data_IF_733700401673
#
_entry.id   IF_733700401673
#
_cell.length_a   1.000
_cell.length_b   1.000
_cell.length_c   1.000
_cell.angle_alpha   90.00
_cell.angle_beta   90.00
_cell.angle_gamma   90.00
#
_symmetry.space_group_name_H-M   'P 1'
#
loop_
_entity.id
_entity.type
_entity.pdbx_description
1 polymer ?
#
# COMPACT_ATOMS: atom_id res chain seq x y z
N UNK A 1 -2.56 -9.32 18.69
CA UNK A 1 -2.01 -10.33 17.35
C UNK A 1 -3.17 -11.18 17.29
N UNK A 2 -4.00 -11.49 16.10
CA UNK A 2 -5.54 -12.23 16.33
C UNK A 2 -4.71 -13.51 15.83
N UNK A 3 -3.59 -13.48 14.71
CA UNK A 3 -3.02 -15.02 14.42
C UNK A 3 -1.32 -14.62 14.33
N UNK A 4 -0.33 -15.31 13.84
CA UNK A 4 0.82 -15.19 13.82
C UNK A 4 1.35 -15.17 12.12
N UNK A 5 2.50 -14.56 12.25
CA UNK A 5 2.82 -14.04 10.99
C UNK A 5 3.05 -15.28 9.80
N UNK A 6 2.69 -16.59 9.98
CA UNK A 6 2.73 -17.78 9.23
C UNK A 6 1.29 -18.49 8.68
N UNK A 7 0.39 -17.92 9.44
CA UNK A 7 -1.09 -18.04 9.41
C UNK A 7 -1.37 -17.58 8.23
N UNK A 8 -1.03 -16.97 7.11
CA UNK A 8 -1.64 -16.42 6.17
C UNK A 8 -0.30 -15.97 4.72
N UNK A 9 0.67 -17.48 4.77
CA UNK A 9 1.77 -17.04 3.55
C UNK A 9 1.42 -16.90 2.65
N UNK A 10 0.48 -16.58 1.71
CA UNK A 10 0.15 -16.43 0.28
C UNK A 10 0.17 -15.22 0.54
N UNK A 11 -0.13 -14.01 1.69
CA UNK A 11 -0.43 -12.47 1.55
C UNK A 11 0.81 -11.98 1.05
N UNK A 12 0.94 -10.84 0.44
CA UNK A 12 1.74 -10.22 -0.24
C UNK A 12 1.40 -8.80 0.02
N UNK A 13 2.52 -8.33 -0.29
CA UNK A 13 1.92 -6.71 -0.14
C UNK A 13 3.26 -5.93 -1.07
N UNK A 14 2.80 -5.35 -1.88
CA UNK A 14 3.48 -4.25 -2.47
C UNK A 14 2.76 -2.69 -2.47
N UNK A 15 3.70 -2.14 -1.98
CA UNK A 15 4.42 -0.58 -2.03
C UNK A 15 4.56 0.02 -3.07
N UNK A 16 3.56 1.14 -3.57
CA UNK A 16 3.65 2.12 -4.63
C UNK A 16 4.21 3.44 -3.80
N UNK A 17 5.63 3.79 -3.94
CA UNK A 17 6.01 4.90 -3.70
C UNK A 17 5.88 6.03 -4.23
N UNK A 18 5.03 7.15 -3.93
CA UNK A 18 4.19 8.27 -5.19
C UNK A 18 5.46 8.99 -4.54
N UNK A 19 5.52 9.76 -3.29
CA UNK A 19 6.20 10.66 -2.88
C UNK A 19 6.77 10.53 -1.78
N UNK A 20 8.32 10.88 -1.22
CA UNK A 20 8.75 10.99 -0.27
C UNK A 20 9.08 12.10 0.31
N UNK A 21 8.31 13.26 0.06
CA UNK A 21 8.45 14.35 0.38
C UNK A 21 7.47 14.33 1.73
N UNK A 22 8.19 15.22 2.27
CA UNK A 22 6.95 15.76 3.61
C UNK A 22 5.83 15.90 3.71
N UNK A 23 4.73 15.34 4.48
CA UNK A 23 3.79 15.86 4.22
C UNK A 23 3.34 17.27 4.34
N UNK A 24 2.01 17.75 3.53
CA UNK A 24 1.86 18.88 4.18
C UNK A 24 0.97 19.07 5.69
N UNK A 25 0.41 18.13 5.71
CA UNK A 25 -0.15 18.06 7.51
C UNK A 25 0.17 16.72 7.97
N UNK A 26 0.57 16.83 9.07
CA UNK A 26 1.45 15.15 9.72
C UNK A 26 -0.13 14.97 10.06
N UNK A 27 0.03 13.02 10.36
CA UNK A 27 -1.21 12.82 11.45
C UNK A 27 -1.67 13.19 12.51
N UNK A 28 -0.54 13.76 13.51
CA UNK A 28 -1.39 13.93 14.60
C UNK A 28 -2.13 15.04 14.23
N UNK A 29 -1.45 16.17 13.90
CA UNK A 29 -2.47 17.33 13.92
C UNK A 29 -3.83 17.12 12.90
N UNK A 30 -3.80 16.55 11.79
CA UNK A 30 -4.74 15.84 11.10
C UNK A 30 -5.53 15.57 11.56
N UNK A 31 -5.52 14.51 12.66
CA UNK A 31 -6.68 13.98 13.62
C UNK A 31 -7.23 14.73 14.49
N UNK A 32 -6.61 15.66 14.84
CA UNK A 32 -6.83 16.27 16.51
C UNK A 32 -8.02 17.17 15.14
N UNK A 33 -7.51 17.92 14.45
CA UNK A 33 -8.62 18.75 13.60
C UNK A 33 -9.82 17.46 13.16
N UNK A 34 -9.82 16.67 12.68
CA UNK A 34 -10.99 15.48 11.88
C UNK A 34 -11.55 15.70 13.58
N UNK A 35 -11.61 14.95 14.79
CA UNK A 35 -11.89 14.95 15.79
C UNK A 35 -12.86 16.25 16.15
N UNK A 36 -12.30 17.28 16.21
CA UNK A 36 -12.69 18.64 16.56
C UNK A 36 -14.11 18.71 15.50
N UNK A 37 -13.90 18.99 14.35
CA UNK A 37 -14.71 18.86 13.16
C UNK A 37 -15.67 18.38 11.98
N UNK A 38 -15.04 17.13 11.62
CA UNK A 38 -15.84 15.95 10.79
C UNK A 38 -17.15 15.68 11.72
N UNK A 39 -18.42 16.14 11.19
CA UNK A 39 -19.16 15.06 11.25
C UNK A 39 -18.90 13.74 11.29
N UNK A 40 -18.51 13.15 9.75
CA UNK A 40 -18.33 11.90 9.36
C UNK A 40 -17.63 11.08 10.24
N UNK A 41 -16.50 11.45 10.95
CA UNK A 41 -15.71 10.57 11.30
C UNK A 41 -16.84 10.04 13.06
N UNK A 42 -17.72 10.58 13.53
CA UNK A 42 -18.00 10.58 14.69
C UNK A 42 -18.84 9.57 14.25
N UNK A 43 -19.36 9.13 13.08
CA UNK A 43 -20.62 8.05 12.97
C UNK A 43 -19.76 7.21 12.24
N UNK A 44 -18.82 7.65 12.03
CA UNK A 44 -17.61 6.60 11.56
C UNK A 44 -16.83 5.15 12.94
N UNK A 45 -16.80 6.41 13.79
CA UNK A 45 -16.22 6.18 15.00
C UNK A 45 -17.42 4.80 15.88
N UNK A 46 -18.68 5.53 15.97
CA UNK A 46 -19.82 4.87 16.93
C UNK A 46 -20.55 4.03 15.99
N UNK A 47 -20.35 3.92 14.66
CA UNK A 47 -21.53 3.08 13.58
C UNK A 47 -21.01 1.66 13.21
N UNK A 48 -19.32 2.46 12.88
CA UNK A 48 -19.25 1.39 11.41
C UNK A 48 -17.82 0.77 12.16
N UNK A 49 -16.70 1.03 12.60
CA UNK A 49 -15.57 0.80 12.87
C UNK A 49 -15.78 -0.54 13.58
N UNK A 50 -16.61 -0.61 14.71
CA UNK A 50 -16.67 -1.87 15.42
C UNK A 50 -16.78 -2.92 14.81
N UNK A 51 -18.36 -2.90 13.72
CA UNK A 51 -18.78 -3.75 12.63
C UNK A 51 -17.62 -4.42 11.42
N UNK A 52 -16.75 -3.47 10.87
CA UNK A 52 -15.77 -3.73 9.94
C UNK A 52 -14.41 -4.42 10.98
N UNK A 53 -14.24 -4.06 11.98
CA UNK A 53 -13.26 -4.72 12.65
C UNK A 53 -13.71 -6.47 13.22
N UNK A 54 -14.45 -6.56 13.62
CA UNK A 54 -15.23 -7.85 13.87
C UNK A 54 -15.60 -8.53 12.47
N UNK A 55 -15.81 -8.20 11.50
CA UNK A 55 -15.76 -8.79 10.17
C UNK A 55 -14.20 -8.67 9.50
N UNK A 56 -12.89 -7.94 9.83
CA UNK A 56 -11.96 -7.87 9.54
C UNK A 56 -11.38 -9.39 9.94
N UNK A 57 -11.41 -9.07 11.35
CA UNK A 57 -10.84 -10.53 12.47
C UNK A 57 -11.33 -11.75 11.63
N UNK A 58 -12.84 -11.94 11.60
CA UNK A 58 -13.57 -13.69 10.78
C UNK A 58 -12.18 -13.58 9.30
N UNK A 59 -12.41 -12.71 8.63
CA UNK A 59 -12.31 -12.93 7.37
C UNK A 59 -10.50 -12.91 7.13
N UNK A 60 -9.95 -12.51 8.17
CA UNK A 60 -7.89 -13.04 8.98
C UNK A 60 -8.54 -14.64 9.29
N UNK A 61 -9.31 -15.11 9.86
CA UNK A 61 -9.51 -16.45 10.81
C UNK A 61 -9.46 -17.16 9.79
N UNK A 62 -10.61 -17.11 8.58
CA UNK A 62 -10.89 -17.52 7.40
C UNK A 62 -10.49 -17.87 5.98
N UNK A 63 -9.04 -17.17 6.67
CA UNK A 63 -8.08 -16.94 4.95
C UNK A 63 -9.15 -16.32 3.87
N UNK A 64 -10.57 -15.43 3.92
CA UNK A 64 -10.87 -15.09 2.73
C UNK A 64 -10.23 -13.55 2.57
N UNK A 65 -9.74 -13.44 1.73
CA UNK A 65 -9.01 -12.65 0.74
C UNK A 65 -10.05 -11.65 0.13
N UNK A 66 -11.23 -11.88 -0.35
CA UNK A 66 -12.23 -11.29 -1.15
C UNK A 66 -12.68 -9.81 0.39
N UNK A 67 -13.38 -10.82 0.78
CA UNK A 67 -13.87 -9.97 2.37
C UNK A 67 -12.46 -8.95 3.30
N UNK A 68 -11.25 -9.82 3.21
CA UNK A 68 -10.20 -8.12 3.57
C UNK A 68 -10.03 -7.40 2.59
N UNK A 69 -9.90 -8.01 1.58
CA UNK A 69 -9.59 -6.84 0.18
C UNK A 69 -10.75 -5.47 0.21
N UNK A 70 -12.13 -6.18 0.25
CA UNK A 70 -12.89 -5.45 0.21
C UNK A 70 -13.03 -4.24 1.36
N UNK A 71 -13.12 -5.10 2.83
CA UNK A 71 -13.25 -4.38 4.13
C UNK A 71 -11.97 -3.03 3.63
N UNK A 72 -10.37 -4.01 3.58
CA UNK A 72 -9.52 -2.94 3.09
C UNK A 72 -9.97 -1.62 2.44
N UNK A 73 -10.29 -2.06 1.11
CA UNK A 73 -10.34 -0.23 0.44
C UNK A 73 -11.20 -0.16 0.66
N UNK A 74 -12.77 -0.16 1.39
CA UNK A 74 -13.49 0.50 2.27
C UNK A 74 -12.97 1.51 3.03
N UNK A 75 -12.58 0.83 3.91
CA UNK A 75 -11.58 1.78 5.30
C UNK A 75 -10.63 2.63 5.12
N UNK A 76 -9.82 2.41 3.87
CA UNK A 76 -8.88 3.29 3.34
C UNK A 76 -10.02 4.65 2.96
N UNK A 77 -11.07 4.43 1.80
CA UNK A 77 -11.52 5.23 1.38
C UNK A 77 -12.21 6.04 2.18
N UNK A 78 -13.20 5.38 2.94
CA UNK A 78 -14.00 6.16 4.37
C UNK A 78 -12.95 6.90 5.49
N UNK A 79 -11.55 6.65 5.61
CA UNK A 79 -10.70 7.45 6.32
C UNK A 79 -10.52 8.83 5.16
N UNK A 80 -10.23 8.82 4.01
CA UNK A 80 -9.53 9.64 3.65
C UNK A 80 -11.32 10.52 2.98
N UNK A 81 -12.24 9.97 3.23
CA UNK A 81 -13.39 10.93 3.16
C UNK A 81 -13.60 11.49 4.40
N UNK A 82 -13.19 11.31 5.63
CA UNK A 82 -13.26 11.70 6.47
C UNK A 82 -12.09 13.26 6.61
N UNK A 83 -11.06 12.49 6.08
CA UNK A 83 -10.25 13.82 6.06
C UNK A 83 -10.65 14.73 5.23
N UNK A 84 -11.49 14.47 3.90
CA UNK A 84 -11.68 15.81 3.01
C UNK A 84 -13.22 16.62 3.71
N UNK A 85 -13.59 15.82 4.43
CA UNK A 85 -14.93 16.31 5.70
C UNK A 85 -14.04 17.37 6.75
N UNK A 86 -12.95 17.22 7.01
CA UNK A 86 -11.91 18.21 8.29
C UNK A 86 -11.96 19.53 7.87
N UNK A 87 -12.43 20.31 9.27
CA UNK A 87 -12.07 22.06 8.65
C UNK A 87 -10.76 22.12 9.06
N UNK A 88 -9.93 22.87 8.25
CA UNK A 88 -9.61 22.65 6.72
C UNK A 88 -9.72 21.37 5.88
N UNK A 89 -9.89 21.38 4.90
CA UNK A 89 -9.85 19.78 4.51
C UNK A 89 -8.54 19.46 4.36
N UNK A 90 -8.42 18.36 4.33
CA UNK A 90 -7.15 17.16 4.36
C UNK A 90 -7.26 16.26 3.04
N UNK A 91 -6.07 16.75 2.33
CA UNK A 91 -5.83 15.80 1.01
C UNK A 91 -4.50 15.10 1.03
N UNK A 92 -4.66 13.97 1.28
CA UNK A 92 -3.43 12.68 1.37
C UNK A 92 -3.27 12.77 0.27
N UNK A 93 -4.30 11.96 -0.61
CA UNK A 93 -4.43 11.39 -2.33
C UNK A 93 -4.26 12.40 -3.37
N UNK A 94 -3.55 12.00 -4.12
CA UNK A 94 -3.00 12.97 -4.92
C UNK A 94 -3.53 12.23 -6.51
N UNK A 95 -3.68 12.53 -8.03
CA UNK A 95 -3.85 12.13 -8.79
C UNK A 95 -3.04 10.70 -9.24
N UNK A 96 -1.70 11.01 -9.01
CA UNK A 96 -0.77 9.45 -8.81
C UNK A 96 -1.54 8.39 -7.78
N UNK A 97 -2.27 8.32 -6.66
CA UNK A 97 -2.95 7.93 -5.81
C UNK A 97 -4.67 7.25 -6.74
N UNK A 98 -5.14 8.48 -7.24
CA UNK A 98 -6.38 7.99 -7.72
C UNK A 98 -6.17 7.16 -8.79
N UNK A 99 -5.24 7.48 -9.78
CA UNK A 99 -4.97 6.28 -11.04
C UNK A 99 -4.49 4.73 -10.74
N UNK A 100 -3.70 5.08 -9.09
CA UNK A 100 -3.75 3.54 -8.93
C UNK A 100 -4.72 2.88 -8.41
N UNK A 101 -5.77 3.41 -7.67
CA UNK A 101 -7.22 2.75 -7.47
C UNK A 101 -7.80 2.54 -8.80
N UNK A 102 -7.86 3.39 -9.69
CA UNK A 102 -8.53 2.79 -11.25
C UNK A 102 -7.93 1.47 -11.54
N UNK A 103 -5.99 1.97 -11.54
CA UNK A 103 -5.56 0.61 -11.70
C UNK A 103 -6.28 -0.97 -11.00
N UNK A 104 -6.01 -0.88 -9.40
CA UNK A 104 -6.88 -1.66 -9.04
C UNK A 104 -8.15 -2.32 -9.07
N UNK A 105 -9.31 -1.28 -9.19
CA UNK A 105 -10.54 -1.67 -9.99
C UNK A 105 -10.97 -1.85 -10.86
N UNK A 106 -10.00 -1.94 -11.90
CA UNK A 106 -9.94 -2.64 -13.35
C UNK A 106 -9.67 -4.02 -13.31
N UNK A 107 -8.40 -4.30 -12.40
CA UNK A 107 -7.54 -5.34 -12.43
C UNK A 107 -8.73 -6.23 -11.65
N UNK A 108 -9.35 -5.90 -11.16
CA UNK A 108 -10.66 -6.65 -10.17
C UNK A 108 -11.39 -6.83 -11.14
N UNK A 109 -12.13 -5.94 -11.82
CA UNK A 109 -13.40 -6.07 -12.59
C UNK A 109 -13.24 -6.79 -13.94
N UNK A 110 -11.89 -7.08 -14.92
CA UNK A 110 -11.64 -7.67 -15.68
C UNK A 110 -11.78 -9.47 -15.56
N UNK A 111 -11.70 -9.43 -14.63
CA UNK A 111 -10.75 -11.09 -13.66
C UNK A 111 -12.55 -11.17 -13.10
N UNK A 112 -13.30 -10.39 -12.67
CA UNK A 112 -14.59 -10.77 -11.92
C UNK A 112 -14.81 -11.03 -10.88
N UNK A 113 -13.17 -10.91 -10.05
CA UNK A 113 -12.89 -11.36 -8.81
C UNK A 113 -12.28 -10.21 -8.37
N UNK A 114 -12.05 -10.30 -6.67
CA UNK A 114 -11.02 -9.37 -6.12
C UNK A 114 -9.92 -9.92 -6.07
N UNK A 115 -9.04 -9.61 -6.92
CA UNK A 115 -7.22 -10.10 -6.88
C UNK A 115 -6.38 -8.89 -5.89
N UNK A 116 -6.86 -7.89 -6.06
CA UNK A 116 -5.73 -7.07 -5.20
C UNK A 116 -6.88 -6.46 -4.49
N UNK A 117 -5.93 -6.04 -3.48
CA UNK A 117 -6.97 -4.76 -2.50
C UNK A 117 -5.59 -3.33 -2.33
N UNK A 118 -6.10 -1.93 -2.32
CA UNK A 118 -5.25 -0.76 -2.20
C UNK A 118 -6.06 -0.24 -0.44
N UNK A 119 -5.38 0.33 -0.01
CA UNK A 119 -4.75 1.07 0.98
C UNK A 119 -3.75 2.02 1.15
N UNK A 120 -4.01 3.27 1.78
CA UNK A 120 -3.56 4.20 1.87
C UNK A 120 -3.75 5.18 3.36
N UNK A 121 -2.26 5.38 3.78
CA UNK A 121 -2.22 6.23 4.76
C UNK A 121 -2.27 7.56 5.03
N UNK A 122 -1.88 8.53 5.45
CA UNK A 122 -1.35 9.87 5.84
C UNK A 122 -0.63 10.16 4.94
N UNK A 123 -0.69 10.04 3.69
CA UNK A 123 -0.13 10.63 2.36
C UNK A 123 -0.25 9.58 1.38
N UNK A 124 0.42 10.07 -0.61
CA UNK A 124 0.13 9.68 -0.96
C UNK A 124 0.09 8.19 -1.78
N UNK A 125 1.31 7.36 -0.96
CA UNK A 125 1.65 6.31 -1.03
C UNK A 125 0.86 4.99 -0.79
N UNK A 126 0.86 4.21 -2.10
CA UNK A 126 0.02 3.24 -2.13
C UNK A 126 0.20 1.92 -1.49
N UNK A 127 -0.27 1.19 -0.81
CA UNK A 127 0.09 -0.27 -0.77
C UNK A 127 -1.10 -0.85 -0.81
N UNK A 128 -0.48 -1.69 -1.83
CA UNK A 128 -1.55 -3.14 -1.91
C UNK A 128 -1.06 -4.24 -1.58
N UNK A 129 -2.35 -4.65 -1.41
CA UNK A 129 -2.62 -6.57 -0.99
C UNK A 129 -2.78 -6.83 -1.98
N UNK A 130 -2.25 -8.88 -1.92
CA UNK A 130 -2.47 -9.77 -2.91
C UNK A 130 -2.29 -11.05 -2.38
N UNK A 131 -2.47 -11.77 -3.26
CA UNK A 131 -2.13 -13.10 -3.01
C UNK A 131 -0.92 -13.83 -3.77
N UNK A 132 0.18 -14.53 -3.48
CA UNK A 132 1.00 -14.80 -3.89
C UNK A 132 1.26 -15.21 -5.56
N UNK A 133 0.11 -15.81 -6.01
CA UNK A 133 -0.74 -15.95 -6.87
C UNK A 133 -0.59 -14.53 -8.00
N UNK A 134 -1.08 -13.63 -7.58
CA UNK A 134 -1.32 -12.17 -7.65
C UNK A 134 -0.11 -11.56 -8.26
N UNK A 135 0.86 -11.52 -7.20
CA UNK A 135 1.39 -10.21 -6.97
C UNK A 135 2.73 -10.16 -8.13
N UNK A 136 3.12 -11.01 -8.91
CA UNK A 136 3.89 -11.09 -10.33
C UNK A 136 3.38 -10.16 -11.36
N UNK A 137 1.70 -10.56 -11.81
CA UNK A 137 0.83 -9.93 -12.57
C UNK A 137 1.02 -8.30 -11.99
N UNK A 138 0.39 -8.05 -11.03
CA UNK A 138 0.35 -6.98 -10.49
C UNK A 138 1.36 -5.58 -10.22
N UNK A 139 2.50 -6.51 -10.06
CA UNK A 139 3.64 -5.91 -9.86
C UNK A 139 4.22 -5.46 -11.74
N UNK A 140 3.95 -6.23 -12.30
CA UNK A 140 4.36 -5.48 -13.91
C UNK A 140 3.22 -4.98 -14.57
N UNK A 141 1.77 -4.87 -14.31
CA UNK A 141 0.81 -3.89 -14.18
C UNK A 141 1.03 -2.53 -13.92
N UNK A 142 1.48 -2.46 -12.53
CA UNK A 142 2.21 -1.20 -11.72
C UNK A 142 3.38 -0.50 -12.02
N UNK A 143 4.44 -1.55 -12.86
CA UNK A 143 5.42 -1.09 -13.54
C UNK A 143 5.42 -0.37 -14.94
N UNK A 144 4.26 -0.97 -15.98
CA UNK A 144 3.92 -1.09 -16.52
C UNK A 144 3.04 0.55 -17.07
N UNK A 145 2.20 0.92 -16.01
CA UNK A 145 1.10 2.06 -15.81
C UNK A 145 2.03 3.20 -15.22
N UNK A 146 2.87 2.83 -13.92
CA UNK A 146 3.61 4.03 -13.13
C UNK A 146 5.50 3.87 -13.60
N UNK A 147 6.13 3.33 -14.93
CA UNK A 147 7.52 2.94 -14.74
C UNK A 147 8.35 4.32 -14.05
N UNK A 148 8.92 4.18 -13.13
CA UNK A 148 9.90 4.85 -12.65
C UNK A 148 11.06 5.86 -13.36
N UNK A 149 11.55 6.54 -13.64
CA UNK A 149 12.27 7.71 -14.14
C UNK A 149 13.59 7.10 -13.75
N UNK A 150 14.50 6.14 -15.13
CA UNK A 150 15.69 5.22 -14.51
C UNK A 150 16.27 6.54 -14.76
N UNK A 151 17.82 6.70 -13.74
CA UNK A 151 18.96 7.34 -14.37
C UNK A 151 19.71 6.48 -15.02
N UNK A 152 20.68 7.66 -15.78
CA UNK A 152 22.29 6.81 -16.65
C UNK A 152 22.83 5.48 -15.50
N UNK A 153 22.98 5.47 -14.11
CA UNK A 153 23.69 5.04 -13.42
C UNK A 153 23.20 3.54 -13.13
N UNK A 154 21.27 3.74 -12.99
CA UNK A 154 20.53 2.71 -13.03
C UNK A 154 20.41 1.38 -13.72
N UNK A 155 21.02 1.73 -15.53
CA UNK A 155 21.26 0.84 -16.79
C UNK A 155 22.16 -0.72 -16.12
N UNK A 156 23.57 0.07 -15.57
CA UNK A 156 24.63 -1.32 -14.97
C UNK A 156 24.13 -2.02 -13.82
N UNK A 157 23.35 -1.40 -12.95
CA UNK A 157 22.50 -2.70 -11.78
C UNK A 157 21.35 -3.33 -12.43
N UNK A 158 21.13 -4.44 -12.58
CA UNK A 158 20.42 -5.29 -12.49
C UNK A 158 19.47 -5.70 -10.96
N UNK A 159 18.66 -4.37 -11.30
CA UNK A 159 17.21 -4.75 -10.51
C UNK A 159 16.10 -3.72 -10.75
N UNK A 160 15.18 -3.75 -11.42
CA UNK A 160 14.34 -2.63 -12.36
C UNK A 160 13.32 -2.39 -10.90
N UNK A 161 13.57 -1.38 -10.57
CA UNK A 161 12.61 -0.30 -10.41
C UNK A 161 11.60 -0.27 -8.91
N UNK A 162 11.82 -2.03 -8.62
CA UNK A 162 10.77 -2.82 -7.47
C UNK A 162 12.00 -3.58 -6.68
N UNK A 163 12.39 -3.11 -5.62
CA UNK A 163 13.07 -3.32 -4.16
C UNK A 163 12.51 -4.54 -3.79
N UNK A 164 13.08 -5.78 -3.81
CA UNK A 164 12.87 -6.72 -3.63
C UNK A 164 11.87 -7.98 -4.70
N UNK A 165 12.36 -7.74 -5.81
CA UNK A 165 12.16 -8.67 -7.40
C UNK A 165 12.72 -9.91 -7.24
N UNK A 166 12.24 -10.80 -7.56
CA UNK A 166 13.11 -12.33 -7.55
C UNK A 166 13.17 -12.62 -9.27
N UNK A 167 12.19 -11.93 -10.02
CA UNK A 167 11.88 -12.44 -11.16
C UNK A 167 12.09 -11.14 -12.31
N UNK A 168 12.08 -11.87 -13.42
CA UNK A 168 12.46 -10.51 -14.51
C UNK A 168 10.82 -10.29 -14.76
N UNK A 169 10.93 -8.74 -15.87
CA UNK A 169 9.37 -8.01 -16.25
C UNK A 169 9.23 -8.91 -17.49
N UNK A 170 7.96 -9.73 -16.93
CA UNK A 170 7.39 -10.69 -17.81
C UNK A 170 6.16 -9.12 -18.86
N UNK A 171 5.35 -9.81 -20.13
CA UNK A 171 4.83 -9.59 -20.67
C UNK A 171 3.35 -9.33 -20.56
N UNK A 172 2.40 -7.87 -20.51
CA UNK A 172 1.31 -7.91 -19.41
C UNK A 172 0.20 -8.97 -19.63
N UNK A 173 -0.24 -9.60 -19.44
CA UNK A 173 -1.58 -10.83 -19.40
C UNK A 173 -2.86 -9.70 -20.39
N UNK A 174 -3.82 -10.34 -20.84
CA UNK A 174 -4.83 -9.99 -21.09
C UNK A 174 -5.27 -8.62 -20.11
N UNK A 175 -5.22 -9.10 -18.87
CA UNK A 175 -6.35 -8.16 -17.84
C UNK A 175 -5.24 -7.44 -17.80
N UNK A 176 -3.67 -7.55 -17.80
CA UNK A 176 -2.66 -6.23 -17.86
C UNK A 176 -3.00 -5.29 -19.08
N UNK A 177 -3.18 -5.12 -20.28
CA UNK A 177 -2.87 -5.08 -21.53
C UNK A 177 -4.69 -3.61 -21.40
N UNK A 178 -5.63 -4.45 -20.78
CA UNK A 178 -7.11 -3.85 -20.41
C UNK A 178 -6.77 -3.08 -19.75
N UNK A 179 -6.62 -3.13 -18.58
CA UNK A 179 -5.69 -1.95 -17.17
C UNK A 179 -5.29 -1.06 -18.11
N UNK A 180 -3.97 -1.29 -18.45
CA UNK A 180 -3.49 -0.26 -19.14
C UNK A 180 -3.82 0.88 -20.20
N UNK A 181 -4.77 0.03 -21.29
CA UNK A 181 -5.57 1.01 -22.29
C UNK A 181 -6.84 1.90 -21.17
N UNK A 182 -6.70 1.57 -20.10
CA UNK A 182 -8.18 2.75 -19.61
C UNK A 182 -7.24 3.69 -18.85
N UNK A 183 -6.23 2.90 -18.10
CA UNK A 183 -5.38 4.15 -17.31
C UNK A 183 -4.23 4.67 -18.00
N UNK A 184 -3.59 4.48 -18.87
CA UNK A 184 -2.39 5.05 -19.53
C UNK A 184 -1.04 4.88 -18.69
N UNK A 185 0.30 5.02 -19.20
CA UNK A 185 1.04 5.39 -18.80
C UNK A 185 1.74 6.93 -17.94
N UNK A 186 2.06 6.71 -16.66
CA UNK A 186 2.34 7.89 -16.22
C UNK A 186 3.87 7.92 -15.51
N UNK A 187 4.72 8.47 -16.09
CA UNK A 187 5.96 8.00 -16.13
C UNK A 187 6.11 8.78 -14.96
N UNK A 188 7.20 8.55 -14.20
CA UNK A 188 7.48 9.47 -12.69
C UNK A 188 7.26 9.84 -11.96
N UNK A 189 5.62 8.97 -11.98
CA UNK A 189 4.29 9.11 -10.72
C UNK A 189 5.08 8.41 -9.83
N UNK A 190 5.29 7.36 -9.91
CA UNK A 190 6.10 6.11 -8.74
C UNK A 190 7.59 6.74 -8.67
N UNK A 191 8.19 6.37 -7.55
CA UNK A 191 9.54 6.71 -7.68
C UNK A 191 10.01 5.26 -7.78
N UNK A 192 9.70 4.25 -6.89
CA UNK A 192 10.00 2.77 -6.91
C UNK A 192 8.92 1.91 -6.31
N UNK A 193 9.16 0.73 -6.06
CA UNK A 193 8.03 0.18 -5.38
C UNK A 193 8.92 -1.18 -4.27
N UNK A 194 7.94 -1.76 -3.46
CA UNK A 194 8.87 -2.98 -2.53
C UNK A 194 7.74 -3.82 -2.40
N UNK A 195 8.42 -4.88 -2.82
CA UNK A 195 7.50 -5.48 -2.52
C UNK A 195 8.45 -6.74 -1.60
N UNK A 196 7.09 -6.56 -0.33
CA UNK A 196 7.41 -7.26 0.85
C UNK A 196 5.78 -8.70 1.15
N UNK A 197 6.44 -9.37 2.39
CA UNK A 197 4.89 -10.24 2.78
C UNK A 197 4.62 -10.16 4.29
N UNK A 198 3.90 -10.82 5.16
CA UNK A 198 3.64 -10.47 6.63
C UNK A 198 5.18 -11.03 7.11
N UNK A 199 5.27 -10.79 8.61
CA UNK A 199 6.53 -11.11 9.07
C UNK A 199 6.64 -11.19 10.49
N UNK A 200 7.69 -11.63 11.01
CA UNK A 200 7.73 -11.12 12.24
C UNK A 200 7.28 -10.25 13.17
N UNK A 201 7.32 -10.27 14.73
CA UNK A 201 6.94 -8.92 15.31
C UNK A 201 8.33 -8.45 15.62
N UNK A 202 8.83 -7.88 16.49
CA UNK A 202 10.32 -7.20 17.39
C UNK A 202 10.92 -8.56 17.14
N UNK A 203 12.78 -8.41 17.08
CA UNK A 203 13.24 -9.63 17.06
C UNK A 203 14.37 -8.65 17.94
N UNK A 204 14.85 -9.83 19.36
CA UNK A 204 16.39 -9.31 19.55
C UNK A 204 17.48 -9.45 19.00
N UNK A 205 18.04 -8.30 18.18
CA UNK A 205 19.54 -8.83 17.43
C UNK A 205 20.62 -9.40 18.38
N UNK A 206 21.30 -10.03 18.24
CA UNK A 206 22.70 -11.06 18.68
C UNK A 206 23.57 -10.42 17.86
N UNK A 207 25.21 -10.23 18.77
CA UNK A 207 26.25 -9.51 17.65
C UNK A 207 26.38 -8.36 17.49
N UNK A 208 27.44 -8.19 16.55
CA UNK A 208 27.92 -6.75 16.22
C UNK A 208 26.58 -5.70 15.58
N UNK A 209 25.78 -5.82 15.40
CA UNK A 209 24.78 -5.11 14.73
C UNK A 209 23.93 -4.10 15.79
N UNK A 210 24.93 -3.33 16.72
CA UNK A 210 24.20 -2.45 17.19
C UNK A 210 24.93 -1.00 16.70
N UNK A 211 23.98 -0.60 16.75
CA UNK A 211 23.89 0.98 15.66
C UNK A 211 24.86 2.34 16.44
N UNK A 212 25.32 1.71 18.02
CA UNK A 212 26.49 2.65 18.23
C UNK A 212 27.78 2.12 18.43
N UNK A 213 28.86 2.67 18.63
CA UNK A 213 29.66 2.54 18.87
C UNK A 213 29.92 1.73 20.36
N UNK A 214 30.47 0.80 20.73
CA UNK A 214 30.70 -0.01 21.74
C UNK A 214 30.95 1.15 23.18
N UNK A 215 32.07 1.83 22.65
CA UNK A 215 33.10 2.52 23.76
C UNK A 215 32.44 4.15 23.93
N UNK A 216 32.46 4.94 22.77
CA UNK A 216 31.88 6.13 22.52
C UNK A 216 30.25 6.28 22.65
N UNK A 217 29.54 5.44 22.43
CA UNK A 217 27.72 5.50 22.32
C UNK A 217 27.92 6.35 21.13
N UNK A 218 28.37 6.98 20.63
CA UNK A 218 27.85 7.40 19.45
C UNK A 218 27.30 6.45 17.83
N UNK A 219 27.07 7.02 17.13
CA UNK A 219 26.27 6.70 15.93
C UNK A 219 27.67 5.84 15.26
N UNK A 220 27.60 4.40 14.74
CA UNK A 220 28.47 4.02 13.86
C UNK A 220 27.93 4.20 12.42
N UNK A 221 28.70 5.49 11.97
CA UNK A 221 28.84 5.74 10.62
C UNK A 221 28.81 5.00 9.17
#
# INVERSE_FOLDING_TARGET
QIVDDMYWPEIRVLVCVVSDQKKKTSSTKGMKNSVATSELLKHRALSIVDERIAAMEEAIKRTDFSTMAKLTMKDSNQFHAVCLDTEPPIFYLNETSKAIISAVEEFNAYSNQIRAAYTFDAGPNAVLLCQQQDINELSNLMLTCFPPRLSAADVDSSSPSIIGRDEPCQPLSAAGAHVFGKVGARVDSVQYFIKTRAGPGPLRMSGNLHLLDGQSLEPKI
#
